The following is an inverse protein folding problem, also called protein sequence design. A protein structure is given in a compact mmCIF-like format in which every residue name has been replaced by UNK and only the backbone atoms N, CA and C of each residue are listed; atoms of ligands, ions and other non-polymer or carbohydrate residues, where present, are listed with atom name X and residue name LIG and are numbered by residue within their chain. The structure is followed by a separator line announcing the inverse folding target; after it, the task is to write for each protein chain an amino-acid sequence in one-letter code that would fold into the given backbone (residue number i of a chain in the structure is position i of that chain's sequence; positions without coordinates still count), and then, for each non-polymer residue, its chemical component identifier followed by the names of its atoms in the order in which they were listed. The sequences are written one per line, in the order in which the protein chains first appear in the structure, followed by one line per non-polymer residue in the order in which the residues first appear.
data_IF_074599451864
#
_entry.id   IF_074599451864
#
_cell.length_a   1.000
_cell.length_b   1.000
_cell.length_c   1.000
_cell.angle_alpha   90.00
_cell.angle_beta   90.00
_cell.angle_gamma   90.00
#
_symmetry.space_group_name_H-M   'P 1'
#
loop_
_entity.id
_entity.type
_entity.pdbx_description
1 polymer ?
#
# COMPACT_ATOMS: atom_id res chain seq x y z
N UNK A 1 -2.30 -14.56 0.05
CA UNK A 1 -2.88 -15.25 0.92
C UNK A 1 -1.58 -16.47 1.59
N UNK A 2 -1.80 -16.06 2.79
CA UNK A 2 -1.01 -16.64 3.92
C UNK A 2 -0.44 -18.51 2.93
N UNK A 3 1.01 -18.09 3.28
CA UNK A 3 1.36 -19.25 3.21
C UNK A 3 1.57 -20.38 4.31
N UNK A 4 0.83 -21.73 4.11
CA UNK A 4 0.57 -22.81 5.18
C UNK A 4 2.42 -23.10 5.74
N UNK A 5 2.92 -23.01 4.56
CA UNK A 5 4.27 -23.42 5.17
C UNK A 5 5.18 -22.63 5.89
N UNK A 6 4.90 -21.58 5.35
CA UNK A 6 5.68 -20.28 6.50
C UNK A 6 4.44 -20.21 7.49
N UNK A 7 3.87 -20.46 7.87
CA UNK A 7 3.28 -20.58 9.34
C UNK A 7 3.33 -21.69 9.88
N UNK A 8 3.42 -22.71 9.16
CA UNK A 8 4.24 -24.18 9.88
C UNK A 8 5.87 -23.87 10.17
N UNK A 9 6.49 -23.35 9.14
CA UNK A 9 7.80 -23.34 9.80
C UNK A 9 7.91 -22.41 11.05
N UNK A 10 7.43 -21.19 11.40
CA UNK A 10 7.53 -20.67 12.12
C UNK A 10 7.21 -21.26 13.76
N UNK A 11 6.55 -22.35 13.38
CA UNK A 11 5.84 -23.10 14.80
C UNK A 11 6.78 -24.82 15.05
N UNK A 12 7.11 -24.30 13.67
CA UNK A 12 7.49 -26.54 13.05
C UNK A 12 8.76 -26.99 14.50
N UNK A 13 9.54 -26.24 14.98
CA UNK A 13 10.49 -26.58 15.92
C UNK A 13 9.72 -26.96 17.57
N UNK A 14 8.56 -26.78 17.70
CA UNK A 14 7.76 -26.94 18.96
C UNK A 14 7.00 -28.11 19.11
N UNK A 15 7.46 -28.83 20.26
CA UNK A 15 6.85 -29.91 20.44
C UNK A 15 5.47 -30.25 21.12
N UNK A 16 5.14 -29.41 21.86
CA UNK A 16 3.95 -28.89 22.50
C UNK A 16 2.54 -29.29 22.28
N UNK A 17 1.58 -29.24 22.68
CA UNK A 17 -0.14 -29.41 21.87
C UNK A 17 -0.14 -28.12 21.89
N UNK A 18 0.00 -27.34 22.43
CA UNK A 18 -0.20 -25.84 22.15
C UNK A 18 0.34 -24.93 21.11
N UNK A 19 1.24 -25.70 20.14
CA UNK A 19 2.33 -25.20 19.22
C UNK A 19 1.13 -25.49 18.13
N UNK A 20 0.72 -27.24 18.18
CA UNK A 20 -0.05 -27.87 17.06
C UNK A 20 -1.27 -27.33 17.14
N UNK A 21 -2.05 -26.56 18.10
CA UNK A 21 -2.99 -25.67 17.99
C UNK A 21 -2.62 -24.72 17.49
N UNK A 22 -1.81 -23.65 18.09
CA UNK A 22 -1.62 -22.18 17.54
C UNK A 22 -1.28 -22.81 15.84
N UNK A 23 -0.57 -23.64 15.23
CA UNK A 23 -0.30 -24.21 14.18
C UNK A 23 -1.44 -24.03 13.15
N UNK A 24 -2.52 -24.91 13.96
CA UNK A 24 -3.66 -25.48 13.36
C UNK A 24 -4.59 -23.75 13.60
N UNK A 25 -4.61 -23.08 14.00
CA UNK A 25 -5.49 -21.36 14.43
C UNK A 25 -4.41 -21.05 13.12
N UNK A 26 -2.91 -20.91 12.84
CA UNK A 26 -2.69 -20.08 11.91
C UNK A 26 -3.32 -20.82 10.25
N UNK A 27 -2.98 -22.59 10.10
CA UNK A 27 -3.45 -22.94 8.93
C UNK A 27 -4.89 -23.03 8.70
N UNK A 28 -5.84 -23.23 9.45
CA UNK A 28 -7.11 -23.49 9.00
C UNK A 28 -7.66 -21.94 9.35
N UNK A 29 -7.67 -21.35 10.20
CA UNK A 29 -8.46 -19.84 10.31
C UNK A 29 -7.94 -18.49 9.51
N UNK A 30 -6.60 -18.69 9.60
CA UNK A 30 -5.89 -17.20 8.44
C UNK A 30 -5.85 -17.85 7.46
N UNK A 31 -5.45 -19.40 6.90
CA UNK A 31 -5.45 -19.88 5.44
C UNK A 31 -6.73 -20.57 4.49
N UNK A 32 -7.22 -20.96 5.69
CA UNK A 32 -8.52 -22.11 5.02
C UNK A 32 -9.92 -20.96 5.09
N UNK A 33 -10.64 -20.32 6.26
CA UNK A 33 -11.89 -20.11 6.19
C UNK A 33 -11.87 -18.72 6.21
N UNK A 34 -10.70 -17.71 6.27
CA UNK A 34 -10.86 -16.49 5.86
C UNK A 34 -11.68 -15.50 7.13
N UNK A 35 -11.87 -15.97 8.44
CA UNK A 35 -12.33 -15.70 9.28
C UNK A 35 -11.66 -14.81 9.71
N UNK A 36 -12.62 -13.64 10.22
CA UNK A 36 -12.70 -12.19 10.86
C UNK A 36 -11.65 -12.47 12.40
N UNK A 37 -10.68 -12.14 13.21
CA UNK A 37 -10.26 -11.89 14.54
C UNK A 37 -11.59 -12.07 15.28
N UNK A 38 -12.75 -11.34 15.21
CA UNK A 38 -13.97 -11.37 15.84
C UNK A 38 -14.31 -12.51 15.86
N UNK A 39 -14.42 -12.72 14.42
CA UNK A 39 -15.42 -14.53 14.32
C UNK A 39 -14.67 -15.83 14.97
N UNK A 40 -13.34 -15.50 15.59
CA UNK A 40 -12.24 -16.89 16.30
C UNK A 40 -11.63 -16.46 17.29
N UNK A 41 -12.15 -15.08 18.04
CA UNK A 41 -11.38 -14.37 18.85
C UNK A 41 -11.73 -15.65 20.55
N UNK A 42 -12.82 -16.52 20.51
CA UNK A 42 -13.16 -17.05 21.77
C UNK A 42 -12.60 -18.60 21.54
N UNK A 43 -11.78 -19.06 19.84
CA UNK A 43 -11.04 -20.16 19.34
C UNK A 43 -9.92 -20.01 19.99
N UNK A 44 -9.23 -18.86 20.29
CA UNK A 44 -7.90 -18.45 20.43
C UNK A 44 -7.09 -19.62 21.54
N UNK A 45 -5.80 -20.32 20.93
CA UNK A 45 -5.38 -20.78 22.17
C UNK A 45 -4.38 -20.18 23.05
N UNK A 46 -4.26 -20.39 24.63
CA UNK A 46 -3.15 -19.53 25.15
C UNK A 46 -2.18 -19.32 24.51
N UNK A 47 -1.58 -18.04 25.37
CA UNK A 47 -0.17 -18.23 25.11
C UNK A 47 0.64 -19.16 25.89
N UNK A 48 1.42 -19.23 25.48
CA UNK A 48 3.30 -19.98 26.22
C UNK A 48 4.39 -19.56 26.47
N UNK A 49 5.09 -20.15 26.74
CA UNK A 49 6.74 -18.92 26.89
C UNK A 49 7.55 -19.18 25.65
N UNK A 50 7.25 -20.36 25.02
CA UNK A 50 7.79 -20.91 23.51
C UNK A 50 7.21 -19.59 22.79
N UNK A 51 6.02 -19.31 22.58
CA UNK A 51 5.17 -18.25 21.89
C UNK A 51 6.07 -17.05 21.66
N UNK A 52 6.07 -16.46 23.02
CA UNK A 52 6.88 -15.65 23.13
C UNK A 52 8.33 -15.20 22.50
N UNK A 53 9.14 -16.49 22.81
CA UNK A 53 10.00 -16.28 21.80
C UNK A 53 10.48 -16.83 20.34
N UNK A 54 9.04 -17.51 19.83
CA UNK A 54 9.33 -17.53 18.52
C UNK A 54 8.55 -16.09 18.19
N UNK A 55 7.75 -15.45 18.64
CA UNK A 55 7.01 -13.68 17.83
C UNK A 55 8.55 -12.86 18.03
N UNK A 56 9.32 -13.17 19.37
CA UNK A 56 10.02 -11.92 19.15
C UNK A 56 11.43 -12.31 18.16
N UNK A 57 11.66 -13.57 17.93
CA UNK A 57 12.44 -14.14 17.13
C UNK A 57 11.75 -13.51 15.44
N UNK A 58 10.61 -13.73 14.79
CA UNK A 58 10.01 -13.44 13.92
C UNK A 58 10.21 -11.71 13.51
N UNK A 59 9.90 -10.63 14.78
CA UNK A 59 9.93 -9.47 15.06
C UNK A 59 10.86 -8.98 14.80
N UNK A 60 11.79 -9.76 15.30
CA UNK A 60 13.68 -9.21 14.64
C UNK A 60 13.42 -9.26 13.66
N UNK A 61 13.52 -10.44 12.69
CA UNK A 61 13.77 -10.74 11.24
C UNK A 61 13.25 -10.33 10.48
N UNK A 62 11.74 -9.42 10.92
CA UNK A 62 10.82 -9.12 9.64
C UNK A 62 11.54 -7.44 9.80
N UNK A 63 11.87 -6.99 10.55
CA UNK A 63 12.80 -5.51 10.84
C UNK A 63 13.34 -5.27 9.81
N UNK A 64 14.04 -6.48 9.48
CA UNK A 64 14.91 -6.00 7.84
C UNK A 64 14.10 -5.92 6.68
N UNK A 65 13.23 -6.23 6.41
CA UNK A 65 12.00 -6.02 5.38
C UNK A 65 11.57 -4.48 5.20
N UNK A 66 11.67 -3.87 6.44
CA UNK A 66 11.38 -2.37 6.31
C UNK A 66 12.71 -1.49 6.30
N UNK A 67 13.66 -2.02 6.36
CA UNK A 67 15.20 -1.57 6.07
C UNK A 67 15.21 -0.43 5.12
N UNK A 68 15.12 1.01 5.22
CA UNK A 68 15.29 2.04 4.07
C UNK A 68 13.88 2.04 3.31
N UNK A 69 12.80 2.29 4.20
CA UNK A 69 11.69 3.14 4.31
C UNK A 69 11.52 4.15 4.84
N UNK A 70 11.14 5.06 3.93
CA UNK A 70 10.98 6.86 4.57
C UNK A 70 10.57 7.03 6.08
N UNK A 71 9.69 5.86 6.49
CA UNK A 71 9.47 5.92 7.67
C UNK A 71 10.15 5.02 8.37
N UNK A 72 10.73 4.18 8.61
CA UNK A 72 11.93 3.09 9.34
C UNK A 72 11.71 2.93 10.42
N UNK A 73 12.10 3.70 11.20
CA UNK A 73 11.47 4.31 13.13
C UNK A 73 10.41 4.35 13.36
N UNK A 74 9.71 4.80 12.73
CA UNK A 74 7.88 4.74 13.34
C UNK A 74 7.40 3.31 12.57
N UNK A 75 7.91 2.79 11.75
CA UNK A 75 7.62 1.36 11.79
C UNK A 75 8.33 0.32 12.68
N UNK A 76 9.36 0.18 13.26
CA UNK A 76 10.04 -0.39 14.18
C UNK A 76 9.08 0.12 15.27
N UNK A 77 8.79 0.90 15.99
CA UNK A 77 8.37 1.55 16.71
C UNK A 77 7.05 1.06 17.06
N UNK A 78 6.64 0.78 15.53
CA UNK A 78 4.52 0.77 15.94
C UNK A 78 4.63 -0.85 16.14
N UNK A 79 5.66 -1.87 15.54
CA UNK A 79 5.95 -3.26 15.66
C UNK A 79 6.31 -3.27 17.24
N UNK A 80 7.23 -2.58 17.69
CA UNK A 80 7.66 -3.26 19.23
C UNK A 80 6.47 -2.61 20.40
N UNK A 81 5.89 -1.39 19.94
CA UNK A 81 4.50 -1.36 20.52
C UNK A 81 3.15 -2.32 20.75
N UNK A 82 3.31 -2.58 19.50
CA UNK A 82 2.13 -3.80 19.36
C UNK A 82 2.16 -4.59 20.17
N UNK A 83 3.86 -5.31 19.94
CA UNK A 83 3.99 -6.20 21.05
C UNK A 83 3.57 -6.09 22.09
N UNK A 84 4.37 -5.06 22.83
CA UNK A 84 4.25 -4.59 24.49
C UNK A 84 2.78 -4.52 24.87
N UNK A 85 2.47 -4.21 24.32
CA UNK A 85 0.02 -3.68 24.22
C UNK A 85 -0.45 -5.18 24.31
N UNK A 86 0.15 -6.13 23.64
CA UNK A 86 -0.25 -7.09 23.30
C UNK A 86 0.17 -8.50 24.58
N UNK A 87 1.06 -8.01 25.26
CA UNK A 87 1.88 -8.97 26.21
C UNK A 87 1.38 -8.27 27.48
N UNK A 88 0.45 -6.91 27.52
CA UNK A 88 -0.25 -6.60 28.88
C UNK A 88 -1.83 -7.03 28.50
N UNK A 89 -2.04 -7.31 27.14
CA UNK A 89 -3.45 -7.62 26.97
C UNK A 89 -4.49 -6.80 26.53
N UNK A 90 -3.55 -5.66 26.51
CA UNK A 90 -4.39 -4.50 25.54
C UNK A 90 -4.69 -4.92 23.83
N UNK A 91 -5.22 -5.93 23.52
CA UNK A 91 -5.22 -6.33 22.26
C UNK A 91 -5.54 -4.83 21.44
N UNK A 92 -6.72 -4.10 21.86
CA UNK A 92 -6.84 -2.72 20.78
C UNK A 92 -5.99 -1.93 20.74
N UNK A 93 -5.19 -1.53 21.62
CA UNK A 93 -3.71 -0.98 21.30
C UNK A 93 -2.83 -1.31 20.64
N UNK A 94 -2.71 -2.60 20.83
CA UNK A 94 -2.23 -3.87 19.96
C UNK A 94 -2.26 -3.87 18.73
N UNK A 95 -3.56 -3.70 18.37
CA UNK A 95 -4.36 -3.82 16.83
C UNK A 95 -3.78 -2.19 16.07
N UNK A 96 -4.11 -1.25 16.97
CA UNK A 96 -4.09 -0.31 16.43
C UNK A 96 -2.52 0.26 15.95
N UNK A 97 -1.77 -0.45 16.45
CA UNK A 97 -0.21 -0.29 16.09
C UNK A 97 -0.26 -1.23 15.04
N UNK A 98 -0.90 -2.26 14.49
CA UNK A 98 -0.75 -2.81 13.28
C UNK A 98 -1.68 -1.99 12.04
N UNK A 99 -2.47 -1.36 12.32
CA UNK A 99 -3.31 -0.14 11.86
C UNK A 99 -2.32 1.04 11.36
N UNK A 100 -1.87 1.56 12.07
CA UNK A 100 -0.47 2.65 12.05
C UNK A 100 0.28 2.06 11.23
N UNK A 101 0.96 0.73 11.62
CA UNK A 101 1.87 0.42 10.52
C UNK A 101 1.46 0.11 9.38
N UNK A 102 0.76 -0.57 9.07
CA UNK A 102 0.32 -0.59 7.12
C UNK A 102 0.13 0.88 7.23
N UNK A 103 -0.08 2.16 7.83
CA UNK A 103 -0.25 3.50 7.27
C UNK A 103 0.75 3.82 6.89
N UNK A 104 2.23 3.57 7.39
CA UNK A 104 3.40 3.98 7.70
C UNK A 104 4.18 3.01 6.30
N UNK A 105 3.62 1.66 6.62
CA UNK A 105 4.45 1.21 4.82
C UNK A 105 4.09 1.72 3.66
N UNK A 106 2.75 1.94 3.54
CA UNK A 106 2.20 2.03 2.24
C UNK A 106 2.58 3.85 1.97
N UNK A 107 2.70 4.52 3.28
CA UNK A 107 2.84 6.03 3.38
C UNK A 107 4.49 6.06 2.18
N UNK A 108 5.21 5.33 2.67
CA UNK A 108 6.40 4.85 2.50
C UNK A 108 6.69 4.99 0.69
N UNK A 109 5.87 3.75 0.58
CA UNK A 109 5.80 3.04 -0.86
C UNK A 109 5.53 4.33 -1.73
N UNK A 110 4.43 5.20 -1.52
CA UNK A 110 4.07 6.10 -1.87
C UNK A 110 4.93 7.31 -1.92
N UNK A 111 5.29 7.89 -1.13
CA UNK A 111 6.38 9.29 -1.22
C UNK A 111 7.58 8.60 -2.32
N UNK A 112 8.06 7.30 -1.93
CA UNK A 112 9.12 6.91 -2.41
C UNK A 112 9.14 7.16 -3.97
N UNK A 113 7.73 6.36 -4.52
CA UNK A 113 7.93 6.53 -6.24
C UNK A 113 6.88 7.69 -6.24
N UNK A 114 6.74 8.85 -5.57
CA UNK A 114 6.04 10.35 -6.09
C UNK A 114 5.97 11.42 -5.81
N UNK A 115 6.59 11.80 -4.59
CA UNK A 115 7.02 13.13 -4.31
C UNK A 115 7.34 13.08 -3.15
N UNK A 116 8.64 14.07 -2.24
CA UNK A 116 8.98 13.99 -0.86
C UNK A 116 8.05 14.94 -0.49
N UNK A 117 7.60 15.94 -1.10
CA UNK A 117 6.77 17.11 -0.44
C UNK A 117 5.63 16.02 0.51
N UNK A 118 5.08 14.98 0.48
CA UNK A 118 4.36 14.33 1.26
C UNK A 118 4.73 14.33 2.42
N UNK A 119 6.41 14.51 2.82
CA UNK A 119 6.68 14.29 3.46
C UNK A 119 7.18 15.41 4.44
N UNK A 120 7.40 16.42 3.53
CA UNK A 120 7.60 17.84 3.83
C UNK A 120 6.00 18.43 4.81
N UNK A 121 4.98 18.05 4.14
CA UNK A 121 3.51 18.16 4.23
C UNK A 121 3.65 17.80 6.41
N UNK A 122 3.94 16.13 6.18
CA UNK A 122 3.94 15.61 7.19
C UNK A 122 4.81 16.65 8.63
N UNK A 123 5.49 17.09 8.15
CA UNK A 123 6.41 17.17 9.46
C UNK A 123 6.26 18.73 9.64
N UNK A 124 5.56 19.47 8.30
CA UNK A 124 4.80 20.62 8.94
C UNK A 124 3.55 21.31 9.45
N UNK A 125 3.09 19.45 9.56
CA UNK A 125 1.34 19.20 10.19
C UNK A 125 0.39 19.38 9.48
N UNK A 126 0.76 19.95 8.24
CA UNK A 126 -0.23 20.80 7.08
C UNK A 126 -1.19 19.45 6.89
N UNK A 127 -0.96 18.50 6.79
CA UNK A 127 -1.48 16.76 6.35
C UNK A 127 -3.37 17.04 7.07
N UNK A 128 -3.63 17.44 8.13
CA UNK A 128 -4.78 17.56 8.82
C UNK A 128 -5.73 18.84 8.01
N UNK A 129 -4.56 19.40 8.12
CA UNK A 129 -5.51 21.50 7.72
C UNK A 129 -5.75 21.17 6.24
N UNK A 130 -4.71 20.21 4.93
CA UNK A 130 -5.25 20.32 3.49
C UNK A 130 -6.33 19.00 3.63
N UNK A 131 -6.79 18.13 4.43
CA UNK A 131 -7.86 17.26 4.63
C UNK A 131 -9.35 17.89 4.84
N UNK A 132 -8.97 18.89 6.12
CA UNK A 132 -9.93 19.75 5.77
C UNK A 132 -10.16 21.02 4.85
N UNK A 133 -9.47 21.20 4.79
CA UNK A 133 -9.85 22.33 3.42
C UNK A 133 -10.29 21.65 1.87
N UNK A 134 -10.77 20.01 1.87
CA UNK A 134 -10.79 19.27 0.93
C UNK A 134 -9.74 18.86 -0.26
N UNK A 135 -8.62 19.05 0.28
CA UNK A 135 -7.73 18.23 -0.56
C UNK A 135 -7.13 16.90 -0.38
N UNK A 136 -8.34 15.74 -0.21
CA UNK A 136 -8.14 14.59 -0.13
C UNK A 136 -8.49 13.82 -0.92
N UNK A 137 -7.72 12.44 -0.85
CA UNK A 137 -7.98 11.18 -2.34
C UNK A 137 -8.96 10.27 -1.00
N UNK A 138 -9.64 9.95 -1.54
CA UNK A 138 -11.07 9.19 -0.49
C UNK A 138 -10.32 7.64 -0.93
N UNK A 139 -10.65 7.27 -2.13
CA UNK A 139 -10.29 5.93 -2.38
C UNK A 139 -9.46 5.71 -4.07
N UNK A 140 -8.73 4.23 -4.04
CA UNK A 140 -8.13 3.80 -5.52
C UNK A 140 -8.55 4.24 -6.55
N UNK A 141 -10.35 4.30 -6.60
CA UNK A 141 -10.87 4.03 -7.67
C UNK A 141 -10.83 5.79 -8.49
N UNK A 142 -10.90 6.71 -7.36
CA UNK A 142 -10.93 8.26 -7.69
C UNK A 142 -9.77 8.16 -8.21
N UNK A 143 -8.26 7.72 -8.03
CA UNK A 143 -6.99 8.31 -8.18
C UNK A 143 -7.10 7.91 -10.01
N UNK A 144 -7.63 6.92 -10.48
CA UNK A 144 -7.42 5.99 -11.75
C UNK A 144 -8.47 6.85 -11.98
N UNK A 145 -9.71 7.55 -11.79
CA UNK A 145 -10.94 7.87 -12.33
C UNK A 145 -10.24 9.57 -12.82
N UNK A 146 -9.48 10.30 -12.17
CA UNK A 146 -8.80 11.43 -11.90
C UNK A 146 -7.43 11.18 -13.17
N UNK A 147 -7.10 10.66 -12.99
CA UNK A 147 -5.84 10.44 -14.26
C UNK A 147 -6.16 10.13 -15.64
N UNK A 148 -7.09 9.30 -15.63
CA UNK A 148 -7.91 8.92 -16.86
C UNK A 148 -8.62 10.33 -17.74
N UNK A 149 -9.42 10.85 -16.80
CA UNK A 149 -9.85 12.75 -17.46
C UNK A 149 -8.81 13.12 -17.81
N UNK A 150 -7.99 13.51 -16.38
CA UNK A 150 -6.71 14.63 -17.32
C UNK A 150 -6.34 13.90 -18.45
N UNK A 151 -6.01 12.53 -18.47
CA UNK A 151 -4.84 12.45 -19.50
C UNK A 151 -5.48 11.33 -20.89
N UNK A 152 -6.73 11.04 -20.60
CA UNK A 152 -7.28 10.17 -21.74
C UNK A 152 -6.52 8.78 -21.42
N UNK A 153 -5.50 7.98 -20.41
CA UNK A 153 -4.55 7.03 -20.22
C UNK A 153 -5.15 6.52 -18.68
N UNK A 154 -3.87 6.21 -18.46
CA UNK A 154 -3.59 5.68 -16.96
C UNK A 154 -2.43 5.75 -16.70
N UNK A 155 -1.82 6.40 -17.06
CA UNK A 155 -0.07 6.78 -16.98
C UNK A 155 0.33 6.13 -15.28
N UNK A 156 1.42 5.51 -15.33
CA UNK A 156 2.20 5.92 -14.13
C UNK A 156 2.21 6.44 -13.12
N UNK A 157 2.08 6.14 -11.69
CA UNK A 157 2.05 7.05 -10.78
C UNK A 157 3.57 7.48 -10.28
N UNK A 158 4.01 8.90 -11.11
CA UNK A 158 4.99 9.08 -10.34
C UNK A 158 5.31 10.88 -9.89
N UNK A 159 6.82 11.23 -9.54
CA UNK A 159 6.77 12.95 -9.52
C UNK A 159 5.97 13.94 -10.03
N UNK A 160 5.47 13.44 -11.86
CA UNK A 160 5.15 14.35 -12.05
C UNK A 160 3.33 14.14 -12.33
N UNK A 161 3.44 13.08 -12.20
CA UNK A 161 1.56 12.36 -12.14
C UNK A 161 0.48 12.22 -11.25
N UNK A 162 1.25 12.74 -10.30
CA UNK A 162 0.88 12.76 -8.80
C UNK A 162 -0.09 13.75 -8.76
N UNK A 163 0.49 15.24 -9.51
CA UNK A 163 -0.61 16.45 -9.42
C UNK A 163 -1.47 16.26 -9.93
N UNK A 164 -1.75 15.43 -10.78
CA UNK A 164 -3.18 15.34 -11.54
C UNK A 164 -4.03 14.72 -10.88
N UNK A 165 -3.41 13.77 -10.09
CA UNK A 165 -4.51 13.13 -8.67
C UNK A 165 -4.63 14.79 -7.68
N UNK A 166 -4.67 15.46 -7.63
CA UNK A 166 -4.49 16.65 -6.83
C UNK A 166 -6.12 17.45 -7.09
N UNK A 167 -6.13 18.43 -6.11
CA UNK A 167 -7.20 19.35 -6.74
C UNK A 167 -7.11 20.49 -7.54
N UNK A 168 -7.88 20.75 -8.57
CA UNK A 168 -7.20 22.04 -9.08
C UNK A 168 -8.10 23.11 -8.60
N UNK A 169 -7.10 24.11 -8.73
CA UNK A 169 -7.37 25.92 -8.02
C UNK A 169 -6.83 27.08 -8.97
N UNK A 170 -7.77 27.84 -9.18
CA UNK A 170 -7.58 29.19 -9.58
C UNK A 170 -6.59 29.51 -8.64
N UNK A 171 -5.62 30.81 -9.00
CA UNK A 171 -4.67 31.40 -8.27
C UNK A 171 -5.72 32.19 -6.80
N UNK A 172 -6.64 32.60 -7.26
CA UNK A 172 -7.51 33.24 -5.76
C UNK A 172 -7.29 31.88 -4.95
N UNK A 173 -7.17 30.90 -5.07
CA UNK A 173 -7.78 29.51 -4.17
C UNK A 173 -6.65 28.73 -3.68
N UNK A 174 -5.66 29.61 -4.28
CA UNK A 174 -4.40 28.79 -4.19
C UNK A 174 -3.33 29.04 -2.66
N UNK A 175 -3.83 28.21 -2.01
CA UNK A 175 -3.69 27.94 -0.16
C UNK A 175 -2.39 27.63 0.08
N UNK A 176 -2.13 26.46 -0.94
CA UNK A 176 -0.46 26.08 -0.90
C UNK A 176 0.01 25.71 -1.81
N UNK A 177 1.11 27.00 -2.24
CA UNK A 177 2.15 27.14 -3.72
C UNK A 177 2.92 26.29 -3.41
N UNK A 178 3.44 25.75 -2.61
CA UNK A 178 4.65 24.91 -2.38
C UNK A 178 4.45 23.52 -2.77
N UNK A 179 2.99 23.19 -2.63
CA UNK A 179 2.60 21.95 -3.15
C UNK A 179 1.99 21.58 -4.28
N UNK A 180 2.10 22.95 -5.25
CA UNK A 180 1.18 23.07 -6.35
C UNK A 180 1.89 22.84 -7.92
N UNK A 181 1.37 22.59 -9.20
CA UNK A 181 2.42 23.01 -10.40
C UNK A 181 1.28 23.41 -11.17
N UNK A 182 1.47 24.47 -11.92
CA UNK A 182 1.17 25.31 -12.87
C UNK A 182 0.48 24.05 -14.08
N UNK A 183 -1.21 24.07 -14.34
CA UNK A 183 -2.21 23.35 -15.34
C UNK A 183 -0.78 22.94 -16.72
N UNK A 184 0.12 24.27 -17.14
CA UNK A 184 0.42 24.14 -18.06
C UNK A 184 1.59 23.27 -18.08
N UNK A 185 2.43 23.60 -17.02
CA UNK A 185 3.61 21.79 -16.77
C UNK A 185 3.11 20.24 -17.38
N UNK A 186 1.87 20.32 -16.65
CA UNK A 186 1.15 19.19 -16.60
C UNK A 186 0.12 18.60 -18.03
N UNK A 187 0.29 16.94 -18.07
CA UNK A 187 0.20 16.55 -19.46
C UNK A 187 -1.63 16.64 -19.47
N UNK A 188 -2.45 17.58 -19.19
CA UNK A 188 -3.88 17.44 -19.13
C UNK A 188 -4.37 17.86 -20.79
N UNK A 189 -5.55 17.51 -20.75
CA UNK A 189 -6.11 17.50 -21.96
C UNK A 189 -7.67 18.08 -22.05
N UNK A 190 -8.11 17.95 -20.72
CA UNK A 190 -9.31 19.12 -20.17
C UNK A 190 -8.79 19.88 -19.46
N UNK A 191 -9.97 21.16 -19.63
CA UNK A 191 -9.90 22.03 -18.66
C UNK A 191 -10.75 21.59 -17.57
N UNK A 192 -9.80 22.13 -16.52
CA UNK A 192 -10.43 21.48 -15.57
C UNK A 192 -10.68 22.96 -14.31
N UNK A 193 -11.55 22.48 -13.69
CA UNK A 193 -12.29 23.88 -13.20
C UNK A 193 -11.91 24.27 -11.07
N UNK A 194 -11.66 25.26 -10.94
CA UNK A 194 -11.83 25.64 -9.61
C UNK A 194 -13.25 25.16 -9.04
N UNK A 195 -13.01 25.11 -7.24
CA UNK A 195 -14.57 25.11 -6.98
C UNK A 195 -15.02 26.54 -7.02
N UNK A 196 -14.82 27.37 -7.33
CA UNK A 196 -15.67 28.70 -8.09
C UNK A 196 -15.92 28.63 -9.31
N UNK A 197 -15.71 27.54 -10.26
CA UNK A 197 -16.03 27.47 -11.22
C UNK A 197 -15.70 28.26 -12.90
N UNK A 198 -14.61 29.33 -11.83
CA UNK A 198 -13.41 29.57 -13.06
C UNK A 198 -12.25 28.30 -13.48
N UNK A 199 -11.53 28.45 -14.39
CA UNK A 199 -10.61 27.65 -15.09
C UNK A 199 -9.63 28.20 -13.63
N UNK A 200 -9.45 27.05 -13.82
CA UNK A 200 -8.04 26.51 -12.64
C UNK A 200 -6.42 26.88 -13.69
N UNK A 201 -6.00 27.06 -12.61
CA UNK A 201 -4.34 27.41 -13.14
C UNK A 201 -3.38 26.67 -12.47
N UNK A 202 -3.28 26.00 -11.38
CA UNK A 202 -2.62 25.08 -10.81
C UNK A 202 -3.60 23.44 -10.34
N UNK A 203 -2.61 22.42 -10.27
CA UNK A 203 -3.25 21.36 -9.40
C UNK A 203 -1.91 21.37 -8.34
N UNK A 204 -3.38 21.44 -6.91
CA UNK A 204 -2.51 21.18 -5.50
C UNK A 204 -2.77 19.75 -5.10
N UNK A 205 -1.30 18.71 -4.83
CA UNK A 205 -1.60 17.74 -3.71
C UNK A 205 -2.67 17.39 -2.80
N UNK A 206 -3.14 16.20 -3.35
CA UNK A 206 -3.94 15.93 -2.54
C UNK A 206 -3.50 14.76 -1.48
N UNK A 207 -4.55 14.64 -0.53
CA UNK A 207 -3.80 13.96 0.64
C UNK A 207 -4.34 12.57 0.88
N UNK A 208 -4.16 11.12 0.58
CA UNK A 208 -4.83 10.19 0.74
C UNK A 208 -5.11 9.35 2.07
N UNK A 209 -6.71 8.76 1.78
CA UNK A 209 -6.67 8.34 2.92
C UNK A 209 -6.51 7.25 3.07
N UNK A 210 -6.04 6.41 4.06
CA UNK A 210 -5.38 4.93 4.65
C UNK A 210 -6.09 4.13 3.25
N UNK A 211 -7.36 3.52 3.26
CA UNK A 211 -7.91 2.46 2.12
C UNK A 211 -7.39 3.09 0.89
N UNK A 212 -7.14 4.55 0.56
CA UNK A 212 -7.18 5.27 -1.05
C UNK A 212 -5.46 4.79 -1.15
N UNK A 213 -4.71 4.85 0.19
CA UNK A 213 -3.14 4.76 0.53
C UNK A 213 -2.57 2.95 0.06
N UNK A 214 -3.13 2.42 0.38
CA UNK A 214 -3.05 0.80 0.36
C UNK A 214 -3.31 0.57 -1.37
N UNK A 215 -4.42 1.10 -1.72
CA UNK A 215 -4.74 0.60 -3.26
C UNK A 215 -3.87 1.55 -3.88
N UNK A 216 -3.43 2.51 -3.68
CA UNK A 216 -2.12 3.55 -4.68
C UNK A 216 -0.89 2.44 -4.52
N UNK A 217 -0.25 1.87 -2.94
CA UNK A 217 0.98 1.46 -2.83
C UNK A 217 0.94 -0.14 -3.70
N UNK A 218 -0.30 -0.51 -3.71
CA UNK A 218 -0.54 -1.87 -4.14
C UNK A 218 0.02 -2.15 -5.70
N UNK A 219 -1.01 -0.62 -6.33
CA UNK A 219 -0.56 -0.97 -7.70
C UNK A 219 0.68 -0.11 -8.00
N UNK A 220 1.19 0.93 -7.15
CA UNK A 220 2.82 0.92 -7.47
C UNK A 220 3.62 -0.25 -7.70
N UNK A 221 3.54 -1.71 -6.89
CA UNK A 221 4.21 -2.49 -6.33
C UNK A 221 3.25 -3.48 -7.70
N UNK A 222 2.86 -3.05 -8.07
CA UNK A 222 2.30 -4.06 -9.16
C UNK A 222 1.45 -5.00 -8.07
N UNK A 223 0.90 -5.00 -7.28
CA UNK A 223 0.50 -6.16 -6.56
C UNK A 223 -1.48 -6.02 -6.07
N UNK A 224 -2.01 -6.65 -6.18
CA UNK A 224 -4.25 -6.81 -6.07
C UNK A 224 -3.95 -6.29 -4.49
N UNK A 225 -4.94 -5.18 -4.61
CA UNK A 225 -4.72 -4.93 -2.68
C UNK A 225 -5.80 -5.18 -1.95
N UNK A 226 -6.70 -6.27 -2.87
CA UNK A 226 -7.68 -6.66 -2.25
C UNK A 226 -7.34 -7.34 -0.78
N UNK A 227 -6.24 -8.19 -0.82
CA UNK A 227 -5.22 -8.99 0.49
C UNK A 227 -5.28 -7.61 1.63
N UNK A 228 -4.47 -6.67 1.50
CA UNK A 228 -3.93 -5.62 2.36
C UNK A 228 -5.57 -4.79 2.31
N UNK A 229 -6.30 -4.82 1.86
CA UNK A 229 -8.11 -4.14 1.84
C UNK A 229 -8.54 -4.55 3.20
N UNK A 230 -8.69 -6.39 3.01
CA UNK A 230 -9.02 -7.34 3.58
C UNK A 230 -8.31 -7.32 5.39
N UNK A 231 -7.04 -7.12 5.26
CA UNK A 231 -6.46 -7.29 6.67
C UNK A 231 -6.91 -5.87 7.55
N UNK A 232 -6.73 -5.06 6.79
CA UNK A 232 -7.17 -3.53 7.30
C UNK A 232 -8.38 -3.30 7.36
N UNK A 233 -9.49 -4.01 7.08
CA UNK A 233 -10.86 -3.79 7.50
C UNK A 233 -11.13 -4.64 8.43
N UNK A 234 -10.43 -5.82 8.78
CA UNK A 234 -10.31 -6.73 9.88
C UNK A 234 -9.86 -6.10 11.32
N UNK A 235 -9.02 -5.44 10.88
CA UNK A 235 -7.82 -4.90 11.80
C UNK A 235 -9.18 -3.71 12.61
N UNK A 236 -9.15 -2.85 11.26
CA UNK A 236 -10.51 -1.82 12.00
C UNK A 236 -11.32 -2.00 12.61
N UNK A 237 -11.80 -2.78 12.02
CA UNK A 237 -13.24 -4.10 13.23
C UNK A 237 -13.09 -4.13 14.68
N UNK A 238 -11.80 -4.34 15.36
CA UNK A 238 -11.37 -4.93 16.37
C UNK A 238 -11.18 -3.36 17.07
N UNK A 239 -10.79 -2.50 16.21
CA UNK A 239 -10.44 -1.36 17.08
C UNK A 239 -11.52 -0.20 17.27
N UNK A 240 -13.02 -0.63 16.29
CA UNK A 240 -14.01 0.41 16.39
C UNK A 240 -14.62 0.05 17.72
N UNK A 241 -15.17 1.08 18.57
CA UNK A 241 -16.10 0.72 19.78
C UNK A 241 -16.75 -0.54 19.86
N UNK A 242 -16.78 -1.40 18.67
CA UNK A 242 -18.13 -2.34 18.95
C UNK A 242 -17.45 -3.65 18.73
N UNK A 243 -15.64 -3.31 18.44
CA UNK A 243 -15.01 -4.24 18.90
C UNK A 243 -14.55 -4.82 19.94
N UNK A 244 -14.84 -3.66 20.82
CA UNK A 244 -14.51 -3.67 22.29
C UNK A 244 -14.69 -5.03 23.24
N UNK A 245 -13.74 -5.67 23.00
CA UNK A 245 -14.25 -7.35 23.00
C UNK A 245 -12.88 -7.35 24.47
N UNK A 246 -13.17 -7.87 25.68
CA UNK A 246 -12.31 -8.57 26.53
C UNK A 246 -11.66 -9.44 26.39
N UNK A 247 -10.41 -9.39 25.89
CA UNK A 247 -9.65 -11.08 26.07
C UNK A 247 -8.64 -10.94 27.17
N UNK A 248 -8.41 -12.68 27.03
CA UNK A 248 -7.84 -13.27 28.07
C UNK A 248 -6.09 -12.21 27.59
N UNK A 249 -5.54 -12.27 28.51
CA UNK A 249 -4.20 -11.74 28.37
C UNK A 249 -3.26 -12.86 27.59
N UNK A 250 -3.14 -13.87 28.31
CA UNK A 250 -2.83 -14.91 27.42
C UNK A 250 -3.11 -15.42 26.03
N UNK A 251 -4.09 -14.66 25.50
CA UNK A 251 -4.77 -15.00 23.96
C UNK A 251 -4.13 -13.79 23.53
N UNK A 252 -4.26 -12.62 23.63
CA UNK A 252 -3.84 -11.40 22.81
C UNK A 252 -2.34 -11.19 22.16
N UNK A 253 -1.23 -12.15 22.52
CA UNK A 253 -0.28 -11.76 22.00
C UNK A 253 -1.00 -12.68 20.42
N UNK A 254 -1.33 -13.83 20.53
CA UNK A 254 -1.55 -14.53 19.19
C UNK A 254 -2.49 -14.15 18.44
N UNK A 255 -3.68 -13.43 18.73
CA UNK A 255 -4.43 -12.55 18.09
C UNK A 255 -3.26 -11.39 17.02
N UNK A 256 -2.94 -10.74 18.24
CA UNK A 256 -2.48 -9.32 17.39
C UNK A 256 -1.36 -9.89 16.64
N UNK A 257 -0.65 -10.89 17.11
CA UNK A 257 0.94 -11.69 16.07
C UNK A 257 -0.05 -12.15 14.17
N UNK A 258 -1.14 -12.65 15.08
CA UNK A 258 -1.90 -13.37 13.78
C UNK A 258 -2.08 -12.23 12.33
N UNK A 259 -2.19 -10.85 13.07
CA UNK A 259 -2.70 -10.21 11.99
C UNK A 259 -1.46 -9.55 11.36
N UNK A 260 -0.27 -9.27 11.97
CA UNK A 260 1.12 -8.87 11.86
C UNK A 260 1.46 -9.63 10.82
N UNK A 261 1.35 -11.05 11.10
CA UNK A 261 2.08 -11.92 10.45
C UNK A 261 1.96 -11.84 8.98
N UNK A 262 0.21 -12.03 8.50
CA UNK A 262 -0.17 -11.44 7.64
C UNK A 262 0.04 -10.12 6.58
N UNK A 263 0.33 -8.99 7.60
CA UNK A 263 0.90 -7.75 7.16
C UNK A 263 2.09 -7.82 6.31
N UNK A 264 2.86 -8.80 6.91
CA UNK A 264 4.44 -9.15 7.01
C UNK A 264 4.49 -9.59 5.93
N UNK A 265 4.00 -11.00 5.98
CA UNK A 265 4.36 -11.76 5.01
C UNK A 265 3.78 -11.48 3.40
N UNK A 266 2.24 -10.65 3.41
CA UNK A 266 1.82 -9.92 2.10
C UNK A 266 2.44 -9.21 1.84
N UNK A 267 3.25 -8.18 2.47
CA UNK A 267 4.25 -6.76 1.99
C UNK A 267 5.59 -7.87 1.38
N UNK A 268 5.82 -8.84 1.60
CA UNK A 268 7.44 -9.78 1.67
C UNK A 268 7.02 -10.26 -0.02
N UNK A 269 5.55 -11.05 -0.39
CA UNK A 269 4.90 -11.20 -1.49
C UNK A 269 5.02 -10.36 -3.10
N UNK A 270 4.60 -8.58 -2.07
CA UNK A 270 4.20 -7.80 -3.22
C UNK A 270 5.32 -6.96 -3.31
N UNK A 271 6.11 -6.87 -2.53
CA UNK A 271 7.68 -6.31 -2.60
C UNK A 271 8.44 -7.30 -3.97
N UNK A 272 8.33 -8.47 -3.71
CA UNK A 272 9.08 -9.59 -4.42
C UNK A 272 8.60 -9.85 -5.74
N UNK A 273 7.28 -9.19 -6.32
CA UNK A 273 6.29 -9.15 -7.40
C UNK A 273 7.05 -7.84 -8.09
N UNK A 274 6.96 -6.92 -8.02
CA UNK A 274 8.11 -5.91 -8.35
C UNK A 274 9.32 -5.98 -9.23
N UNK A 275 10.20 -6.85 -8.64
CA UNK A 275 11.19 -7.57 -9.15
C UNK A 275 11.13 -8.62 -10.43
N UNK A 276 10.05 -9.21 -10.10
CA UNK A 276 9.33 -9.76 -11.41
C UNK A 276 8.55 -9.09 -12.62
N UNK A 277 8.02 -7.75 -12.20
CA UNK A 277 7.57 -7.42 -13.68
C UNK A 277 8.39 -6.50 -14.34
N UNK A 278 9.69 -5.96 -13.59
CA UNK A 278 10.46 -4.79 -13.81
C UNK A 278 11.02 -5.66 -15.46
N UNK A 279 11.55 -6.87 -15.20
CA UNK A 279 12.33 -7.75 -16.05
C UNK A 279 10.60 -8.44 -17.64
N UNK A 280 9.98 -7.90 -17.34
CA UNK A 280 8.75 -8.17 -17.97
C UNK A 280 8.19 -6.84 -19.17
N UNK A 281 8.91 -5.91 -18.49
CA UNK A 281 8.52 -4.32 -19.11
C UNK A 281 9.52 -4.38 -19.75
N UNK A 282 11.42 -4.34 -19.36
CA UNK A 282 12.26 -4.48 -19.91
C UNK A 282 12.30 -5.59 -21.31
N UNK A 283 11.88 -6.40 -21.25
CA UNK A 283 11.65 -7.76 -22.17
C UNK A 283 10.18 -7.17 -23.03
N UNK A 284 9.08 -6.72 -23.11
CA UNK A 284 8.20 -5.65 -23.87
C UNK A 284 9.02 -4.23 -24.57
N UNK A 285 9.49 -4.02 -23.77
CA UNK A 285 10.54 -2.19 -24.65
C UNK A 285 11.60 -2.74 -25.64
N UNK A 286 12.32 -4.38 -25.66
CA UNK A 286 13.55 -4.82 -26.02
C UNK A 286 12.58 -5.56 -27.46
N UNK A 287 11.36 -6.07 -27.37
CA UNK A 287 10.63 -6.87 -28.48
C UNK A 287 9.77 -5.29 -29.03
N UNK A 288 9.46 -4.66 -28.77
CA UNK A 288 8.74 -3.57 -29.29
C UNK A 288 9.79 -2.66 -30.09
N UNK A 289 11.02 -2.44 -29.78
CA UNK A 289 12.36 -1.81 -30.33
C UNK A 289 12.66 -2.85 -31.36
N UNK A 290 12.79 -4.12 -31.56
CA UNK A 290 13.08 -4.96 -32.43
C UNK A 290 12.01 -4.83 -33.41
N UNK A 291 10.76 -5.09 -33.53
CA UNK A 291 9.83 -4.65 -34.26
C UNK A 291 9.60 -3.28 -34.65
N UNK A 292 10.04 -2.27 -34.49
CA UNK A 292 10.36 -1.36 -35.00
C UNK A 292 11.15 -1.27 -35.97
N UNK A 293 12.95 -1.52 -35.47
CA UNK A 293 13.74 -1.72 -36.28
C UNK A 293 13.46 -2.37 -37.60
N UNK A 294 12.59 -3.97 -37.52
CA UNK A 294 12.19 -4.52 -38.58
C UNK A 294 11.18 -3.47 -39.52
N UNK A 295 10.47 -2.64 -38.96
CA UNK A 295 9.41 -1.90 -40.35
C UNK A 295 10.19 -0.79 -40.59
N UNK A 296 11.07 -0.35 -40.10
CA UNK A 296 12.25 0.54 -40.76
C UNK A 296 12.93 -0.11 -41.60
N UNK A 297 13.33 -1.18 -41.51
CA UNK A 297 14.45 -1.76 -42.95
C UNK A 297 13.59 -2.33 -43.85
N UNK A 298 12.13 -2.74 -43.79
CA UNK A 298 11.17 -2.54 -44.88
C UNK A 298 10.56 -1.71 -45.95
N UNK A 299 10.99 -0.30 -45.02
CA UNK A 299 10.81 0.16 -45.78
C UNK A 299 11.61 1.33 -46.89
N UNK A 300 12.80 0.82 -47.03
CA UNK A 300 13.72 1.22 -47.32
C UNK A 300 14.26 1.02 -48.92
N UNK A 301 13.46 -0.16 -49.78
CA UNK A 301 13.44 -0.68 -50.62
C UNK A 301 12.03 -0.98 -51.64
N UNK A 302 11.73 0.32 -52.43
CA UNK A 302 11.14 -0.02 -53.34
C UNK A 302 11.17 1.18 -54.36
N UNK A 303 12.22 1.06 -55.73
CA UNK A 303 12.02 2.34 -56.85
C UNK A 303 11.28 2.04 -57.58
N UNK A 304 10.71 2.89 -57.84
CA UNK A 304 9.37 3.91 -59.03
C UNK A 304 9.85 2.96 -60.06
N UNK A 305 9.19 2.05 -60.90
CA UNK A 305 9.05 1.88 -62.12
C UNK A 305 8.15 2.96 -62.48
N UNK A 306 8.87 3.86 -63.20
CA UNK A 306 8.41 4.80 -64.15
C UNK A 306 7.47 3.86 -66.02
N UNK A 307 6.34 4.04 -65.76
CA UNK A 307 5.35 3.93 -66.51
C UNK A 307 6.01 5.19 -68.15
N UNK A 308 6.02 4.93 -68.90
CA UNK A 308 6.44 5.99 -70.26
C UNK A 308 5.16 6.05 -71.52
N UNK A 309 4.33 6.05 -71.64
CA UNK A 309 3.67 6.29 -73.01
C UNK A 309 4.58 6.42 -74.13
N UNK A 310 4.22 5.10 -75.05
CA UNK A 310 3.73 5.22 -76.34
C UNK A 310 3.23 4.00 -76.74
#
# INVERSE_FOLDING_TARGET
MCDKEVAKSIFDKCKLDECRKAVKFFTDDLCQTRRQTLDIIDNVPKGWSGLYKTVRSFLKDSKSLFKGFVFQDEIEVLIDNGYMNALKGNLHSAEESNRFLMERIFLSIFIENTTRDYEEILQRRLWHKMVDSGYTILHFGEVMGRLKKATGGKPPLNEETIYLVGKPVCRKHLEYPQFSRHIEDLPIQERLKCRCGKDADYMTLAMPKVSALIGIGCYILGYPSERFENIYSNISRIIHPYGLVKVEKSKAVLLWFRDYFMIVSELEKAIQSKGNKQTDFQEKERKDEKIEKKKKKGRKNNPKKRNRKR
#
